data_IF_130655932656
#
_entry.id   IF_130655932656
#
_cell.length_a   1.000
_cell.length_b   1.000
_cell.length_c   1.000
_cell.angle_alpha   90.00
_cell.angle_beta   90.00
_cell.angle_gamma   90.00
#
_symmetry.space_group_name_H-M   'P 1'
#
loop_
_entity.id
_entity.type
_entity.pdbx_description
1 polymer ?
#
# COMPACT_ATOMS: atom_id res chain seq x y z
N UNK A 1 -23.30 0.65 -12.57
CA UNK A 1 -23.07 -0.40 -11.67
C UNK A 1 -22.68 -1.63 -12.11
N UNK A 2 -23.20 -2.49 -13.15
CA UNK A 2 -21.88 -3.52 -13.77
C UNK A 2 -20.59 -2.94 -13.48
N UNK A 3 -19.86 -1.83 -14.38
CA UNK A 3 -18.31 -1.54 -13.72
C UNK A 3 -18.41 -1.65 -12.52
N UNK A 4 -18.57 -0.95 -11.57
CA UNK A 4 -18.46 -1.02 -10.59
C UNK A 4 -18.38 -2.30 -9.88
N UNK A 5 -19.43 -3.36 -9.84
CA UNK A 5 -19.33 -4.68 -9.61
C UNK A 5 -18.08 -5.30 -10.01
N UNK A 6 -17.95 -4.80 -11.15
CA UNK A 6 -16.60 -5.61 -12.12
C UNK A 6 -15.67 -5.37 -11.11
N UNK A 7 -15.01 -4.07 -10.63
CA UNK A 7 -14.25 -3.02 -10.22
C UNK A 7 -13.54 -4.18 -8.51
N UNK A 8 -15.22 -3.80 -7.58
CA UNK A 8 -15.23 -5.10 -6.87
C UNK A 8 -14.63 -6.38 -6.96
N UNK A 9 -15.46 -7.33 -7.71
CA UNK A 9 -14.56 -8.27 -7.23
C UNK A 9 -13.43 -8.84 -8.29
N UNK A 10 -12.95 -8.03 -8.82
CA UNK A 10 -11.16 -7.74 -9.32
C UNK A 10 -10.36 -7.62 -7.91
N UNK A 11 -10.90 -6.48 -7.28
CA UNK A 11 -10.17 -6.32 -6.48
C UNK A 11 -10.24 -7.15 -5.09
N UNK A 12 -11.72 -7.97 -4.71
CA UNK A 12 -11.34 -8.58 -3.83
C UNK A 12 -11.07 -9.98 -4.32
N UNK A 13 -11.09 -10.60 -5.38
CA UNK A 13 -9.96 -11.57 -6.04
C UNK A 13 -8.72 -11.67 -5.76
N UNK A 14 -8.25 -10.70 -6.47
CA UNK A 14 -6.86 -10.18 -5.99
C UNK A 14 -6.37 -10.35 -4.50
N UNK A 15 -7.42 -9.75 -3.41
CA UNK A 15 -6.66 -10.18 -2.22
C UNK A 15 -6.63 -11.14 -1.67
N UNK A 16 -7.67 -12.02 -1.72
CA UNK A 16 -7.90 -13.06 -1.62
C UNK A 16 -6.76 -14.76 -1.89
N UNK A 17 -6.72 -13.92 -3.54
CA UNK A 17 -5.53 -14.97 -4.07
C UNK A 17 -4.17 -14.89 -3.66
N UNK A 18 -4.24 -13.46 -3.25
CA UNK A 18 -2.39 -13.00 -2.41
C UNK A 18 -2.72 -13.79 -1.21
N UNK A 19 -3.83 -13.55 -0.38
CA UNK A 19 -3.79 -14.33 0.66
C UNK A 19 -3.37 -15.60 0.94
N UNK A 20 -4.22 -16.55 -0.22
CA UNK A 20 -4.23 -18.27 -0.56
C UNK A 20 -2.83 -18.65 -0.81
N UNK A 21 -1.97 -17.79 -1.73
CA UNK A 21 -0.70 -17.93 -2.05
C UNK A 21 0.36 -17.62 -1.03
N UNK A 22 0.10 -16.62 0.01
CA UNK A 22 0.96 -16.58 1.09
C UNK A 22 0.98 -17.60 2.22
N UNK A 23 -0.33 -17.90 2.25
CA UNK A 23 -0.55 -19.43 3.33
C UNK A 23 1.03 -20.55 2.40
N UNK A 24 0.60 -20.78 1.18
CA UNK A 24 1.19 -21.97 0.42
C UNK A 24 3.05 -21.56 0.64
N UNK A 25 3.16 -20.53 0.19
CA UNK A 25 4.71 -20.11 0.02
C UNK A 25 4.82 -18.70 0.39
N UNK A 26 5.19 -18.46 1.84
CA UNK A 26 5.91 -17.28 2.41
C UNK A 26 6.68 -16.20 1.67
N UNK A 27 7.69 -16.54 0.79
CA UNK A 27 8.39 -16.08 -0.21
C UNK A 27 7.44 -15.97 -1.71
N UNK A 28 6.63 -16.38 -1.99
CA UNK A 28 5.50 -15.57 -3.10
C UNK A 28 4.82 -14.94 -2.56
N UNK A 29 4.31 -15.39 -1.34
CA UNK A 29 3.52 -13.94 -0.24
C UNK A 29 4.03 -12.30 -0.21
N UNK A 30 5.62 -12.88 -0.14
CA UNK A 30 6.15 -11.33 0.39
C UNK A 30 6.47 -10.88 -1.58
N UNK A 31 6.83 -11.15 -2.30
CA UNK A 31 6.92 -11.45 -3.67
C UNK A 31 5.63 -10.55 -4.19
N UNK A 32 4.89 -10.84 -3.65
CA UNK A 32 3.55 -10.67 -4.21
C UNK A 32 3.07 -9.27 -3.39
N UNK A 33 3.30 -9.35 -2.34
CA UNK A 33 2.76 -8.25 -1.58
C UNK A 33 4.22 -6.60 -1.61
N UNK A 34 4.97 -6.87 -2.19
CA UNK A 34 5.77 -6.53 -2.70
C UNK A 34 5.61 -5.77 -3.92
N UNK A 35 4.76 -6.08 -5.06
CA UNK A 35 4.09 -5.51 -6.08
C UNK A 35 3.11 -4.54 -5.35
N UNK A 36 3.23 -3.62 -6.45
CA UNK A 36 2.47 -2.68 -6.27
C UNK A 36 1.12 -2.86 -7.12
N UNK A 37 0.59 -4.08 -6.42
CA UNK A 37 -0.51 -4.53 -7.24
C UNK A 37 -1.56 -3.36 -7.37
N UNK A 38 -2.12 -3.13 -6.32
CA UNK A 38 -3.21 -2.07 -6.02
C UNK A 38 -2.53 -0.91 -6.56
N UNK A 39 -1.99 -0.17 -6.65
CA UNK A 39 -1.16 1.11 -7.66
C UNK A 39 -1.55 0.93 -8.97
N UNK A 40 -1.05 -0.59 -9.54
CA UNK A 40 -1.68 -1.20 -10.59
C UNK A 40 -2.78 -0.87 -11.61
N UNK A 41 -3.41 -1.49 -10.48
CA UNK A 41 -5.16 -1.74 -10.67
C UNK A 41 -5.61 -0.01 -10.90
N UNK A 42 -5.34 0.60 -9.72
CA UNK A 42 -5.77 2.31 -9.84
C UNK A 42 -5.48 2.76 -10.92
N UNK A 43 -4.14 2.91 -11.48
CA UNK A 43 -3.66 3.24 -12.67
C UNK A 43 -4.32 3.23 -13.81
N UNK A 44 -4.33 1.55 -13.52
CA UNK A 44 -5.11 0.91 -15.16
C UNK A 44 -6.75 1.55 -15.31
N UNK A 45 -7.06 2.18 -14.27
CA UNK A 45 -8.76 2.22 -13.93
C UNK A 45 -8.76 4.18 -14.79
N UNK A 46 -7.81 4.42 -13.61
CA UNK A 46 -8.04 6.21 -14.35
C UNK A 46 -7.56 6.22 -15.43
N UNK A 47 -7.21 5.36 -15.85
CA UNK A 47 -6.55 5.66 -17.25
C UNK A 47 -8.06 5.15 -18.23
N UNK A 48 -8.46 4.27 -18.05
CA UNK A 48 -9.80 3.40 -18.96
C UNK A 48 -11.02 5.00 -18.53
N UNK A 49 -10.52 5.10 -17.40
CA UNK A 49 -11.95 6.08 -17.04
C UNK A 49 -11.72 7.65 -17.72
N UNK A 50 -10.51 8.37 -18.14
CA UNK A 50 -10.18 9.82 -18.23
C UNK A 50 -9.92 9.32 -19.92
N UNK A 51 -9.20 8.18 -20.51
CA UNK A 51 -8.28 8.32 -21.52
C UNK A 51 -6.77 9.06 -21.60
N UNK A 52 -6.26 9.69 -20.17
CA UNK A 52 -5.36 10.44 -20.24
C UNK A 52 -4.59 9.65 -19.49
N UNK A 53 -3.34 9.67 -19.48
CA UNK A 53 -1.79 9.09 -18.59
C UNK A 53 -1.51 10.47 -17.59
N UNK A 54 -1.66 11.70 -17.33
CA UNK A 54 -1.78 12.34 -17.00
C UNK A 54 -1.95 12.29 -15.06
N UNK A 55 -3.24 11.58 -14.97
CA UNK A 55 -3.37 11.23 -13.65
C UNK A 55 -2.47 10.15 -13.01
N UNK A 56 -2.76 8.82 -13.67
CA UNK A 56 -1.59 7.86 -13.14
C UNK A 56 0.01 8.63 -13.12
N UNK A 57 0.55 9.41 -14.09
CA UNK A 57 1.90 9.81 -13.87
C UNK A 57 1.67 10.38 -13.10
N UNK A 58 1.11 11.34 -12.43
CA UNK A 58 1.06 12.02 -11.18
C UNK A 58 0.91 11.60 -10.05
N UNK A 59 0.05 10.19 -9.89
CA UNK A 59 -0.20 9.13 -9.03
C UNK A 59 0.73 8.28 -9.06
N UNK A 60 1.83 8.00 -9.60
CA UNK A 60 3.01 7.48 -9.83
C UNK A 60 4.14 7.99 -9.33
N UNK A 61 4.30 9.09 -9.47
CA UNK A 61 5.04 10.32 -9.02
C UNK A 61 4.88 10.63 -7.53
N UNK A 62 3.75 10.43 -6.91
CA UNK A 62 3.23 10.88 -5.78
C UNK A 62 4.06 9.40 -4.39
N UNK A 63 3.40 8.12 -5.67
CA UNK A 63 3.77 6.71 -4.56
C UNK A 63 5.27 6.71 -3.99
N UNK A 64 6.23 6.84 -5.01
CA UNK A 64 7.60 7.32 -4.75
C UNK A 64 8.13 7.44 -3.28
N UNK A 65 7.42 8.56 -3.04
CA UNK A 65 7.85 9.23 -1.66
C UNK A 65 6.77 8.84 -0.73
N UNK A 66 5.49 8.40 -0.86
CA UNK A 66 4.74 7.16 0.13
C UNK A 66 5.19 5.74 -0.19
N UNK A 67 6.35 5.22 -0.43
CA UNK A 67 6.84 4.03 -0.05
C UNK A 67 7.79 4.13 1.09
N UNK A 68 8.81 4.75 1.38
CA UNK A 68 9.27 4.96 2.31
C UNK A 68 8.69 5.08 3.79
N UNK A 69 7.92 6.08 3.69
CA UNK A 69 7.24 5.94 5.61
C UNK A 69 6.02 4.65 5.58
N UNK A 70 5.77 3.46 4.32
CA UNK A 70 5.35 2.47 4.59
C UNK A 70 5.69 1.17 5.01
N UNK A 71 7.01 1.59 5.06
CA UNK A 71 7.99 0.37 5.41
C UNK A 71 7.84 0.25 6.61
N UNK A 72 7.52 1.49 7.47
CA UNK A 72 7.41 1.69 8.84
C UNK A 72 6.74 0.10 9.90
N UNK A 73 5.47 0.12 8.92
CA UNK A 73 4.78 -1.32 9.16
C UNK A 73 5.65 -2.37 9.00
N UNK A 74 6.05 -3.07 8.41
CA UNK A 74 7.31 -3.72 7.93
C UNK A 74 8.29 -3.98 9.22
N UNK A 75 8.91 -2.85 9.36
CA UNK A 75 10.25 -2.70 10.26
C UNK A 75 9.52 -2.72 11.93
N UNK A 76 8.44 -2.20 12.52
CA UNK A 76 7.83 -2.11 13.74
C UNK A 76 7.21 -3.01 14.06
N UNK A 77 6.47 -4.13 12.98
CA UNK A 77 5.22 -4.80 13.33
C UNK A 77 6.27 -6.22 14.18
N UNK A 78 7.68 -6.53 13.29
CA UNK A 78 8.01 -7.91 14.08
C UNK A 78 8.93 -7.56 15.09
N UNK A 79 9.15 -6.24 15.08
CA UNK A 79 9.98 -5.88 16.22
C UNK A 79 8.95 -6.03 17.96
N UNK A 80 7.63 -5.13 17.67
CA UNK A 80 6.44 -5.54 18.51
C UNK A 80 5.83 -6.95 19.39
N UNK A 81 5.78 -8.01 18.10
CA UNK A 81 5.50 -9.27 18.23
C UNK A 81 7.05 -10.12 18.76
N UNK A 82 8.31 -9.70 18.30
CA UNK A 82 9.46 -10.30 18.89
C UNK A 82 9.57 -10.07 20.79
N UNK A 83 8.83 -8.78 21.05
CA UNK A 83 8.44 -8.55 22.59
C UNK A 83 7.40 -8.65 22.76
N UNK A 84 6.32 -9.91 22.63
CA UNK A 84 5.51 -10.42 22.94
C UNK A 84 4.13 -9.32 23.55
N UNK A 85 4.10 -8.26 22.78
CA UNK A 85 3.23 -7.09 22.99
C UNK A 85 1.78 -7.81 22.26
N UNK A 86 1.36 -9.40 21.60
CA UNK A 86 0.38 -10.03 20.78
C UNK A 86 0.16 -9.22 19.48
N UNK A 87 -0.65 -9.62 18.83
CA UNK A 87 -0.70 -9.54 17.44
C UNK A 87 -1.62 -8.51 17.33
N UNK A 88 -2.56 -8.40 17.93
CA UNK A 88 -3.27 -6.97 17.30
C UNK A 88 -3.28 -5.82 17.94
N UNK A 89 -3.03 -5.59 19.00
CA UNK A 89 -1.90 -4.53 19.62
C UNK A 89 -0.69 -4.59 19.01
N UNK A 90 0.46 -5.28 18.67
CA UNK A 90 1.22 -5.17 17.45
C UNK A 90 1.02 -4.24 16.43
N UNK A 91 -0.39 -4.85 15.46
CA UNK A 91 -0.73 -4.46 14.32
C UNK A 91 -1.07 -2.69 14.32
N UNK A 92 -2.12 -2.54 15.40
CA UNK A 92 -2.37 -1.48 15.72
C UNK A 92 -1.63 -0.06 15.97
N UNK A 93 -0.56 -0.65 16.90
CA UNK A 93 1.17 0.40 16.79
C UNK A 93 1.19 0.63 15.65
N UNK A 94 1.82 -0.67 15.08
CA UNK A 94 2.38 -0.47 14.27
C UNK A 94 1.74 0.45 12.75
N UNK A 95 0.09 0.41 12.61
CA UNK A 95 -0.43 1.08 11.83
C UNK A 95 -0.20 2.58 12.16
N UNK A 96 -0.28 2.97 13.44
CA UNK A 96 -0.20 4.38 14.50
C UNK A 96 1.09 5.31 13.69
N UNK A 97 1.93 4.26 14.05
CA UNK A 97 3.51 4.75 13.50
C UNK A 97 3.77 4.98 12.07
N UNK A 98 2.99 3.96 11.25
CA UNK A 98 3.09 4.28 10.30
C UNK A 98 1.97 5.59 9.28
N UNK A 99 1.10 5.70 9.83
CA UNK A 99 0.36 7.28 9.82
C UNK A 99 1.08 8.23 10.34
N UNK A 100 1.88 8.21 11.66
CA UNK A 100 2.86 9.39 11.62
C UNK A 100 3.96 9.32 10.84
N UNK A 101 4.92 8.27 10.21
CA UNK A 101 5.85 8.28 9.27
C UNK A 101 5.09 9.10 8.13
N UNK A 102 3.89 8.34 7.76
CA UNK A 102 3.74 9.55 6.68
C UNK A 102 3.07 10.53 6.57
N UNK A 103 2.46 11.45 7.79
CA UNK A 103 3.02 13.07 7.96
C UNK A 103 3.77 13.68 8.55
N UNK A 104 5.11 12.52 8.83
CA UNK A 104 6.71 13.33 8.94
C UNK A 104 7.34 13.33 7.39
N UNK A 105 7.15 12.44 6.50
CA UNK A 105 7.66 12.51 4.81
C UNK A 105 6.72 13.73 4.46
N UNK A 106 5.67 13.96 4.30
CA UNK A 106 4.94 14.65 3.35
C UNK A 106 5.28 16.05 3.97
N UNK A 107 5.42 16.46 5.60
CA UNK A 107 5.56 17.65 6.02
C UNK A 107 7.24 18.54 5.65
N UNK A 108 8.24 16.82 5.83
CA UNK A 108 9.46 17.21 5.07
C UNK A 108 9.49 17.47 3.69
N UNK A 109 8.90 16.94 2.76
CA UNK A 109 8.99 16.88 1.50
C UNK A 109 8.48 18.63 1.05
N UNK A 110 6.96 18.76 1.72
CA UNK A 110 6.73 20.19 1.39
C UNK A 110 7.74 21.43 1.94
N UNK A 111 8.65 21.34 3.18
CA UNK A 111 9.82 22.04 3.11
C UNK A 111 10.73 22.18 2.24
N UNK A 112 11.10 21.16 1.45
CA UNK A 112 11.62 21.20 0.31
C UNK A 112 11.24 21.56 -1.18
N UNK A 113 9.86 22.53 -1.08
CA UNK A 113 8.78 22.44 -2.07
C UNK A 113 8.30 21.86 -3.10
N UNK A 114 8.14 20.06 -2.52
CA UNK A 114 7.67 18.83 -3.20
C UNK A 114 6.35 18.72 -2.86
N UNK A 115 5.36 19.35 -3.40
CA UNK A 115 4.08 19.09 -2.86
C UNK A 115 3.41 18.08 -3.37
N UNK A 116 2.79 16.79 -2.77
CA UNK A 116 2.32 15.41 -2.35
C UNK A 116 1.10 15.72 -2.61
#
# INVERSE_FOLDING_TARGET
MAYYITKLIITALLIVLISEIAKRSSLAGAILAAIPLVSILAMTWMYIDTNNSNSPVEFSNRIIWLIAPSITLFLVFPILIKKEFGFYLSMFISILLTVFAYYSVIFVLDKFGIKL
#
